data_IF_079781677371
#
_entry.id   IF_079781677371
#
_cell.length_a   1.000
_cell.length_b   1.000
_cell.length_c   1.000
_cell.angle_alpha   90.00
_cell.angle_beta   90.00
_cell.angle_gamma   90.00
#
_symmetry.space_group_name_H-M   'P 1'
#
loop_
_entity.id
_entity.type
_entity.pdbx_description
1 polymer ?
#
# COMPACT_ATOMS: atom_id res chain seq x y z
N UNK A 1 20.13 30.64 -34.11
CA UNK A 1 19.59 29.73 -34.16
C UNK A 1 18.45 29.16 -33.33
N UNK A 2 16.82 29.00 -33.48
CA UNK A 2 16.42 29.22 -32.71
C UNK A 2 15.93 27.37 -32.33
N UNK A 3 16.20 26.86 -31.21
CA UNK A 3 16.10 26.11 -30.67
C UNK A 3 14.34 25.38 -30.80
N UNK A 4 14.47 24.28 -32.05
CA UNK A 4 13.23 23.57 -31.62
C UNK A 4 12.76 22.65 -30.57
N UNK A 5 11.87 23.20 -29.81
CA UNK A 5 11.40 22.64 -28.72
C UNK A 5 10.74 21.27 -29.39
N UNK A 6 11.53 19.70 -29.77
CA UNK A 6 10.43 18.69 -29.69
C UNK A 6 9.94 18.40 -28.37
N UNK A 7 8.39 18.59 -28.74
CA UNK A 7 7.67 17.98 -27.77
C UNK A 7 7.96 16.55 -27.83
N UNK A 8 7.88 16.01 -26.56
CA UNK A 8 8.08 14.81 -26.15
C UNK A 8 7.12 13.79 -27.43
N UNK A 9 7.78 13.52 -27.80
CA UNK A 9 7.22 12.08 -28.74
C UNK A 9 6.43 11.54 -27.71
N UNK A 10 5.57 10.67 -27.17
CA UNK A 10 4.34 10.02 -26.46
C UNK A 10 5.00 8.92 -25.57
N UNK A 11 5.44 9.60 -24.56
CA UNK A 11 5.44 8.41 -23.59
C UNK A 11 4.21 7.25 -23.95
N UNK A 12 4.73 6.09 -24.07
CA UNK A 12 4.05 4.94 -24.76
C UNK A 12 2.67 4.86 -23.71
N UNK A 13 1.30 5.00 -24.69
CA UNK A 13 0.19 4.96 -23.77
C UNK A 13 0.12 3.86 -23.23
N UNK A 14 -0.41 3.89 -22.03
CA UNK A 14 -0.56 2.81 -21.51
C UNK A 14 -1.82 1.71 -22.02
N UNK A 15 -1.24 0.20 -22.75
CA UNK A 15 -2.21 -0.20 -23.53
C UNK A 15 -2.64 -1.25 -22.65
N UNK A 16 -2.45 -1.56 -21.02
CA UNK A 16 -2.89 -2.18 -20.12
C UNK A 16 -3.42 -1.65 -18.68
N UNK A 17 -4.45 -2.11 -18.33
CA UNK A 17 -4.44 -1.57 -16.90
C UNK A 17 -4.44 -3.14 -15.78
N UNK A 18 -3.51 -2.77 -15.08
CA UNK A 18 -3.97 -4.20 -14.25
C UNK A 18 -4.54 -2.94 -12.61
N UNK A 19 -5.54 -4.19 -12.22
CA UNK A 19 -6.04 -4.26 -10.60
C UNK A 19 -5.76 -4.90 -9.67
N UNK A 20 -5.42 -4.48 -8.56
CA UNK A 20 -4.86 -5.21 -7.43
C UNK A 20 -5.74 -5.18 -6.37
N UNK A 21 -6.49 -5.99 -5.42
CA UNK A 21 -6.79 -6.12 -4.47
C UNK A 21 -5.78 -6.94 -3.73
N UNK A 22 -5.10 -5.78 -2.63
CA UNK A 22 -4.06 -6.05 -1.54
C UNK A 22 -4.76 -6.76 -0.40
N UNK A 23 -4.04 -7.70 0.50
CA UNK A 23 -4.48 -8.03 1.62
C UNK A 23 -3.67 -7.76 2.35
N UNK A 24 -3.42 -6.99 3.70
CA UNK A 24 -2.51 -6.80 4.51
C UNK A 24 -2.60 -7.93 5.79
N UNK A 25 -3.81 -9.25 6.04
CA UNK A 25 -3.85 -9.98 6.90
C UNK A 25 -2.47 -10.40 7.20
N UNK A 26 -2.87 -11.18 8.16
CA UNK A 26 -1.17 -12.45 8.77
C UNK A 26 -1.40 -13.48 7.79
N UNK A 27 -0.24 -14.50 7.24
CA UNK A 27 -0.39 -15.64 6.56
C UNK A 27 0.49 -14.96 5.28
N UNK A 28 0.38 -16.78 4.61
CA UNK A 28 1.22 -16.88 3.54
C UNK A 28 0.45 -16.40 2.34
N UNK A 29 -0.72 -16.91 2.50
CA UNK A 29 -2.07 -16.85 1.31
C UNK A 29 -3.15 -16.46 1.27
N UNK A 30 -3.50 -15.67 0.62
CA UNK A 30 -4.90 -14.64 1.00
C UNK A 30 -5.74 -15.15 -0.15
N UNK A 31 -7.38 -15.59 0.45
CA UNK A 31 -8.52 -15.62 -0.46
C UNK A 31 -8.75 -13.96 -1.00
N UNK A 32 -8.47 -13.01 0.06
CA UNK A 32 -8.83 -11.27 -0.73
C UNK A 32 -7.86 -10.93 -0.92
N UNK A 33 -6.80 -11.70 -1.88
CA UNK A 33 -6.15 -11.33 -3.01
C UNK A 33 -6.30 -11.09 -4.34
N UNK A 34 -7.07 -10.19 -5.18
CA UNK A 34 -7.53 -10.60 -6.38
C UNK A 34 -6.33 -9.91 -7.37
N UNK A 35 -5.79 -10.35 -8.80
CA UNK A 35 -5.51 -9.31 -10.05
C UNK A 35 -6.32 -9.97 -10.62
N UNK A 36 -6.81 -8.60 -11.87
CA UNK A 36 -7.55 -7.94 -12.52
C UNK A 36 -6.90 -7.65 -13.98
N UNK A 37 -7.03 -8.20 -14.72
CA UNK A 37 -6.28 -7.10 -15.86
C UNK A 37 -7.52 -6.70 -17.22
N UNK A 38 -7.57 -5.55 -18.22
CA UNK A 38 -8.23 -5.43 -18.77
C UNK A 38 -7.10 -4.92 -20.02
N UNK A 39 -6.98 -4.46 -21.34
CA UNK A 39 -6.57 -4.03 -22.21
C UNK A 39 -7.66 -2.92 -22.87
N UNK A 40 -6.58 -1.70 -23.74
CA UNK A 40 -7.44 -1.00 -24.62
C UNK A 40 -8.94 -1.42 -25.15
N UNK A 41 -10.17 -0.70 -24.66
CA UNK A 41 -10.90 -0.73 -25.12
C UNK A 41 -12.25 -1.01 -24.27
N UNK A 42 -13.62 -1.20 -24.10
CA UNK A 42 -14.62 -1.68 -23.15
C UNK A 42 -14.99 -3.01 -22.73
N UNK A 43 -13.89 -3.77 -23.04
CA UNK A 43 -13.64 -5.21 -22.48
C UNK A 43 -14.01 -5.23 -20.79
N UNK A 44 -14.81 -5.90 -19.93
CA UNK A 44 -14.49 -5.73 -18.42
C UNK A 44 -13.04 -6.11 -17.93
N UNK A 45 -12.66 -6.01 -17.20
CA UNK A 45 -11.48 -7.16 -16.87
C UNK A 45 -11.76 -8.07 -16.29
N UNK A 46 -10.54 -8.91 -16.48
CA UNK A 46 -10.81 -10.27 -16.41
C UNK A 46 -10.08 -10.87 -15.35
N UNK A 47 -10.31 -11.67 -14.26
CA UNK A 47 -8.91 -12.11 -12.90
C UNK A 47 -8.60 -13.28 -13.72
N UNK A 48 -7.40 -13.22 -13.03
CA UNK A 48 -5.93 -13.62 -13.46
C UNK A 48 -5.98 -14.86 -12.38
N UNK A 49 -5.98 -16.08 -12.34
CA UNK A 49 -5.56 -17.45 -11.96
C UNK A 49 -4.65 -17.34 -11.16
N UNK A 50 -4.49 -17.13 -9.80
CA UNK A 50 -3.30 -17.67 -8.41
C UNK A 50 -2.44 -19.15 -9.36
N UNK A 51 -1.25 -18.55 -9.95
CA UNK A 51 -0.02 -19.54 -10.36
C UNK A 51 -0.23 -20.98 -9.38
N UNK A 52 -0.62 -22.04 -9.48
CA UNK A 52 0.10 -23.51 -8.89
C UNK A 52 -1.39 -23.21 -7.48
N UNK A 53 -2.22 -22.64 -7.28
CA UNK A 53 -2.66 -22.26 -5.77
C UNK A 53 -4.36 -21.71 -6.00
N UNK A 54 -5.03 -21.90 -5.00
CA UNK A 54 -6.58 -21.53 -4.90
C UNK A 54 -6.56 -20.06 -4.66
N UNK A 55 -5.35 -19.52 -4.26
CA UNK A 55 -5.64 -17.85 -3.30
C UNK A 55 -3.84 -17.55 -3.47
N UNK A 56 -3.79 -16.34 -4.51
CA UNK A 56 -2.66 -15.52 -4.35
C UNK A 56 -1.72 -15.74 -3.11
N UNK A 57 -0.71 -15.48 -3.08
CA UNK A 57 -0.05 -14.90 -2.03
C UNK A 57 0.92 -13.60 -2.57
N UNK A 58 1.41 -12.59 -1.71
CA UNK A 58 1.89 -11.50 -2.16
C UNK A 58 2.97 -11.92 -2.92
N UNK A 59 4.15 -12.91 -2.88
CA UNK A 59 4.90 -12.83 -3.70
C UNK A 59 4.74 -13.44 -4.92
N UNK A 60 3.58 -14.12 -4.94
CA UNK A 60 2.91 -14.83 -6.53
C UNK A 60 2.95 -13.31 -6.99
N UNK A 61 2.01 -11.96 -6.59
CA UNK A 61 1.60 -11.26 -7.44
C UNK A 61 2.95 -10.17 -7.73
N UNK A 62 3.81 -10.17 -6.86
CA UNK A 62 5.37 -9.93 -7.36
C UNK A 62 5.68 -10.24 -8.47
N UNK A 63 5.91 -11.69 -8.33
CA UNK A 63 6.58 -12.41 -9.47
C UNK A 63 5.38 -12.04 -10.67
N UNK A 64 4.65 -12.17 -10.86
CA UNK A 64 3.49 -11.95 -11.85
C UNK A 64 3.48 -10.12 -12.16
N UNK A 65 3.92 -9.81 -11.93
CA UNK A 65 4.35 -8.36 -12.27
C UNK A 65 5.64 -8.58 -12.79
N UNK A 66 6.52 -8.82 -12.13
CA UNK A 66 7.86 -9.16 -12.90
C UNK A 66 7.99 -9.55 -13.98
N UNK A 67 6.96 -10.33 -14.63
CA UNK A 67 6.68 -11.35 -15.63
C UNK A 67 6.04 -10.49 -16.55
N UNK A 68 5.62 -9.20 -16.41
CA UNK A 68 4.92 -7.81 -16.96
C UNK A 68 5.35 -6.89 -17.92
N UNK A 69 6.64 -6.97 -17.62
CA UNK A 69 7.56 -5.86 -17.82
C UNK A 69 7.76 -6.16 -19.14
N UNK A 70 8.28 -5.32 -19.47
CA UNK A 70 7.99 -4.54 -21.44
C UNK A 70 6.69 -4.52 -21.84
N UNK A 71 5.66 -4.49 -20.92
CA UNK A 71 4.16 -3.88 -21.58
C UNK A 71 4.17 -2.84 -20.88
N UNK A 72 3.39 -1.76 -21.62
CA UNK A 72 3.03 -0.40 -21.07
C UNK A 72 1.67 -0.16 -20.30
N UNK A 73 1.70 -0.71 -18.80
CA UNK A 73 1.01 -1.04 -18.06
C UNK A 73 0.61 -0.23 -16.97
N UNK A 74 -0.35 0.52 -17.11
CA UNK A 74 -0.81 1.47 -15.79
C UNK A 74 -1.27 0.25 -14.34
N UNK A 75 -0.59 0.36 -13.20
CA UNK A 75 -1.24 -0.68 -12.47
C UNK A 75 -1.56 -0.25 -11.16
N UNK A 76 -2.84 -0.36 -10.85
CA UNK A 76 -3.83 -0.15 -9.40
C UNK A 76 -3.41 -1.06 -8.34
N UNK A 77 -2.75 -0.18 -7.12
CA UNK A 77 -2.93 -1.07 -6.24
C UNK A 77 -4.36 -0.77 -5.22
N UNK A 78 -5.05 -1.55 -4.74
CA UNK A 78 -6.14 -1.35 -3.42
C UNK A 78 -5.23 -1.49 -2.25
N UNK A 79 -4.06 -0.44 -1.62
CA UNK A 79 -3.74 0.00 -0.22
C UNK A 79 -3.78 0.89 0.00
N UNK A 80 -3.22 0.95 1.33
CA UNK A 80 -2.84 2.67 2.05
C UNK A 80 -1.96 2.81 1.91
N UNK A 81 -0.58 3.07 1.09
CA UNK A 81 0.39 3.82 0.76
C UNK A 81 1.09 4.54 1.49
N UNK A 82 0.87 4.93 2.65
CA UNK A 82 1.34 5.93 3.93
C UNK A 82 0.36 5.95 5.13
N UNK A 83 0.87 5.98 6.54
CA UNK A 83 0.44 6.89 7.59
C UNK A 83 -0.31 7.95 7.21
N UNK A 84 -1.18 8.34 8.21
CA UNK A 84 -1.84 9.76 8.88
C UNK A 84 -0.42 10.47 8.88
N UNK A 85 -0.35 11.67 8.39
CA UNK A 85 0.68 13.05 8.10
C UNK A 85 0.68 14.52 8.89
N UNK A 86 -0.61 14.27 7.81
CA UNK A 86 -0.87 15.99 7.94
C UNK A 86 -1.96 16.56 9.16
N UNK A 87 -2.12 16.22 9.97
CA UNK A 87 -2.71 15.93 11.42
C UNK A 87 -2.06 16.68 12.09
N UNK A 88 -0.80 15.85 12.50
CA UNK A 88 0.25 16.23 13.15
C UNK A 88 1.82 17.19 12.78
N UNK A 89 1.71 16.62 11.21
CA UNK A 89 3.34 17.09 10.88
C UNK A 89 4.04 16.13 11.08
N UNK A 90 3.52 14.62 11.26
CA UNK A 90 4.95 13.78 11.23
C UNK A 90 3.64 12.35 11.54
N UNK A 91 4.63 11.22 11.22
CA UNK A 91 4.44 9.93 11.25
C UNK A 91 4.17 9.30 12.53
N UNK A 92 4.92 9.52 13.25
CA UNK A 92 5.04 9.13 14.19
C UNK A 92 5.73 10.01 15.68
N UNK A 93 4.50 11.06 15.70
CA UNK A 93 4.56 11.95 16.54
C UNK A 93 5.72 12.07 18.22
N UNK A 94 6.44 12.67 18.43
CA UNK A 94 7.02 12.63 19.61
C UNK A 94 8.54 11.77 19.32
N UNK A 95 8.72 10.66 18.23
CA UNK A 95 9.72 10.43 17.97
C UNK A 95 10.68 11.31 17.12
N UNK A 96 11.78 11.28 17.50
CA UNK A 96 12.70 12.02 16.71
C UNK A 96 13.29 11.85 15.31
N UNK A 97 13.22 10.00 15.17
CA UNK A 97 13.77 9.80 14.15
C UNK A 97 12.39 9.48 13.11
N UNK A 98 11.49 10.16 13.30
CA UNK A 98 9.89 9.49 12.25
C UNK A 98 10.53 10.02 10.95
N UNK A 99 9.92 9.49 9.97
CA UNK A 99 9.87 9.75 8.82
C UNK A 99 9.46 11.10 8.51
N UNK A 100 9.82 12.08 7.57
CA UNK A 100 9.55 13.34 7.33
C UNK A 100 8.74 13.34 6.11
N UNK A 101 9.15 12.17 4.80
CA UNK A 101 8.08 12.06 3.72
C UNK A 101 7.85 10.75 3.42
N UNK A 102 7.28 10.51 2.53
CA UNK A 102 6.60 9.39 1.84
C UNK A 102 7.56 8.40 1.79
N UNK A 103 9.00 8.84 0.99
CA UNK A 103 10.03 7.83 0.62
C UNK A 103 10.46 7.23 1.86
N UNK A 104 11.55 8.67 2.71
CA UNK A 104 11.43 7.31 4.07
C UNK A 104 11.14 6.89 4.71
N UNK A 105 9.53 6.87 5.00
CA UNK A 105 8.62 6.17 5.32
C UNK A 105 8.94 4.66 4.89
N UNK A 106 9.09 4.88 3.35
CA UNK A 106 9.27 3.15 2.98
C UNK A 106 10.64 3.05 3.18
N UNK A 107 11.30 3.70 2.96
CA UNK A 107 12.80 3.21 3.18
C UNK A 107 13.13 2.58 5.14
N UNK A 108 12.16 3.09 5.75
CA UNK A 108 11.91 2.60 7.10
C UNK A 108 11.73 1.26 7.03
N UNK A 109 10.58 1.32 6.49
CA UNK A 109 9.61 -0.04 6.48
C UNK A 109 10.46 -1.10 5.45
N UNK A 110 11.00 -1.01 4.56
CA UNK A 110 11.70 -1.88 3.98
C UNK A 110 13.14 -2.24 4.81
N UNK A 111 14.05 -1.88 5.36
CA UNK A 111 14.79 -1.61 6.15
C UNK A 111 14.57 -2.48 7.30
N UNK A 112 13.23 -2.43 8.02
CA UNK A 112 12.99 -3.03 9.26
C UNK A 112 12.60 -4.72 9.13
N UNK A 113 12.13 -5.17 7.36
CA UNK A 113 11.32 -6.29 7.30
C UNK A 113 11.78 -6.58 6.17
N UNK A 114 12.93 -6.97 5.83
CA UNK A 114 13.81 -7.23 4.40
C UNK A 114 13.51 -8.70 4.76
N UNK A 115 13.77 -9.04 6.16
CA UNK A 115 13.66 -10.74 6.46
C UNK A 115 12.25 -10.94 7.28
N UNK A 116 11.05 -10.30 6.96
CA UNK A 116 9.86 -10.57 7.29
C UNK A 116 9.62 -11.44 6.10
N UNK A 117 8.95 -12.76 6.48
CA UNK A 117 8.40 -13.32 5.45
C UNK A 117 7.07 -13.04 5.07
N UNK A 118 6.49 -13.56 3.66
CA UNK A 118 5.33 -12.91 3.09
C UNK A 118 5.13 -11.17 2.83
N UNK A 119 6.06 -10.49 3.07
CA UNK A 119 5.97 -8.97 2.88
C UNK A 119 4.87 -8.76 4.28
N UNK A 120 4.96 -9.47 5.54
CA UNK A 120 4.38 -8.97 6.45
C UNK A 120 4.50 -8.19 7.49
N UNK A 121 5.75 -7.51 7.17
CA UNK A 121 6.15 -5.75 7.73
C UNK A 121 6.35 -6.51 9.52
N UNK A 122 6.30 -7.84 9.93
CA UNK A 122 6.02 -8.21 11.29
C UNK A 122 7.09 -7.42 12.42
N UNK A 123 8.36 -7.38 11.61
CA UNK A 123 9.33 -6.66 12.65
C UNK A 123 9.26 -5.71 13.40
N UNK A 124 9.24 -4.86 12.06
CA UNK A 124 8.58 -2.84 12.40
C UNK A 124 7.36 -2.65 13.51
N UNK A 125 6.16 -3.63 13.31
CA UNK A 125 5.54 -3.59 14.32
C UNK A 125 6.06 -4.25 15.91
N UNK A 126 6.92 -4.65 16.05
CA UNK A 126 7.96 -5.17 16.90
C UNK A 126 8.70 -3.92 16.68
N UNK A 127 8.87 -2.94 16.76
CA UNK A 127 9.82 -1.72 17.27
C UNK A 127 9.22 -1.24 18.27
N UNK A 128 9.79 -0.93 19.39
CA UNK A 128 9.48 -0.09 21.08
C UNK A 128 9.09 1.16 20.52
N UNK A 129 10.01 1.89 19.57
CA UNK A 129 8.76 3.30 19.23
C UNK A 129 8.02 3.40 18.47
N UNK A 130 7.25 2.22 17.70
CA UNK A 130 6.61 2.30 16.82
C UNK A 130 5.22 1.91 16.71
N UNK A 131 5.60 0.67 17.63
CA UNK A 131 4.37 -0.06 18.10
C UNK A 131 3.35 0.53 19.02
N UNK A 132 3.86 1.79 20.01
CA UNK A 132 3.54 2.55 20.76
C UNK A 132 2.24 3.26 19.74
N UNK A 133 2.47 3.85 18.96
CA UNK A 133 1.25 4.72 17.83
C UNK A 133 0.54 3.46 17.19
N UNK A 134 0.60 1.85 17.42
CA UNK A 134 -0.67 0.90 16.71
C UNK A 134 -1.86 0.79 17.78
N UNK A 135 -2.60 0.37 17.15
CA UNK A 135 -3.44 -0.93 18.25
C UNK A 135 -3.55 -2.42 17.02
N UNK A 136 -2.89 -3.29 17.98
CA UNK A 136 -3.09 -4.44 17.58
C UNK A 136 -3.56 -5.34 18.19
N UNK A 137 -3.82 -6.99 17.95
CA UNK A 137 -4.73 -7.71 18.57
C UNK A 137 -3.86 -8.02 20.04
N UNK A 138 -5.30 -7.24 20.92
CA UNK A 138 -4.71 -7.48 22.72
C UNK A 138 -3.77 -6.85 22.90
N UNK A 139 -3.43 -5.90 22.11
CA UNK A 139 -2.00 -4.65 22.53
C UNK A 139 -2.69 -3.76 22.09
N UNK A 140 -2.28 -2.23 22.47
CA UNK A 140 -2.98 -0.67 21.98
C UNK A 140 -1.80 0.06 22.86
N UNK A 141 -1.11 0.73 21.85
CA UNK A 141 0.22 1.69 22.14
C UNK A 141 -0.34 2.41 23.07
N UNK A 142 0.38 3.38 23.89
CA UNK A 142 0.20 4.48 24.68
C UNK A 142 0.15 5.62 23.98
N UNK A 143 0.55 5.87 22.86
CA UNK A 143 0.53 6.87 21.65
C UNK A 143 -0.50 6.26 20.72
N UNK A 144 -1.17 5.43 20.46
CA UNK A 144 -2.38 5.31 19.88
C UNK A 144 -4.12 6.27 20.21
N UNK A 145 -4.00 7.27 19.53
CA UNK A 145 -5.48 7.82 20.17
C UNK A 145 -6.62 6.87 20.39
N UNK A 146 -7.64 7.28 21.05
CA UNK A 146 -8.35 6.23 21.77
C UNK A 146 -9.55 6.58 20.58
N UNK A 147 -10.51 5.42 20.14
CA UNK A 147 -11.42 5.69 19.09
C UNK A 147 -10.96 4.46 17.95
N UNK A 148 -10.84 5.49 16.90
CA UNK A 148 -10.42 4.87 15.70
C UNK A 148 -9.28 5.39 15.04
N UNK A 149 -8.15 5.64 15.95
CA UNK A 149 -6.85 6.34 15.48
C UNK A 149 -6.90 7.80 15.20
N UNK A 150 -5.93 7.92 14.59
CA UNK A 150 -5.24 9.26 13.64
C UNK A 150 -5.32 8.95 12.08
N UNK A 151 -6.30 9.99 11.27
CA UNK A 151 -7.14 9.91 10.08
C UNK A 151 -6.09 10.45 8.71
N UNK A 152 -6.21 10.07 7.71
CA UNK A 152 -5.18 11.16 6.62
C UNK A 152 -6.43 11.93 6.22
N UNK A 153 -5.91 12.29 5.33
CA UNK A 153 -7.16 13.33 4.76
C UNK A 153 -8.53 12.63 3.48
N UNK A 154 -8.06 11.78 3.37
CA UNK A 154 -9.02 10.58 2.73
C UNK A 154 -9.71 10.06 3.35
N UNK A 155 -9.67 9.92 4.43
CA UNK A 155 -10.75 8.99 5.52
C UNK A 155 -11.31 10.12 6.74
N UNK A 156 -10.96 11.06 6.29
CA UNK A 156 -11.77 12.69 7.29
C UNK A 156 -12.64 12.71 5.47
N UNK A 157 -12.73 12.94 4.90
CA UNK A 157 -13.74 12.95 3.16
C UNK A 157 -14.37 11.89 3.39
N UNK A 158 -14.15 10.93 3.65
CA UNK A 158 -14.85 9.15 3.50
C UNK A 158 -15.68 9.46 4.92
N UNK A 159 -15.69 9.75 5.95
CA UNK A 159 -16.54 10.56 7.36
C UNK A 159 -17.31 11.76 6.99
N UNK A 160 -17.14 12.01 5.79
CA UNK A 160 -17.59 13.57 5.28
C UNK A 160 -18.74 13.09 4.56
N UNK A 161 -18.48 12.17 3.95
CA UNK A 161 -19.45 11.51 2.93
C UNK A 161 -20.71 10.18 4.11
N UNK A 162 -20.41 10.45 5.45
CA UNK A 162 -21.04 9.29 6.45
C UNK A 162 -20.74 7.51 6.03
N UNK A 163 -19.55 7.47 5.72
CA UNK A 163 -19.01 6.44 6.06
C UNK A 163 -18.05 6.18 7.16
N UNK A 164 -17.17 5.13 7.68
CA UNK A 164 -17.07 4.49 8.66
C UNK A 164 -15.45 4.46 8.51
N UNK A 165 -14.48 5.06 8.38
CA UNK A 165 -13.38 4.00 7.81
C UNK A 165 -12.72 4.19 9.29
N UNK A 166 -11.22 3.31 9.38
CA UNK A 166 -10.76 2.91 10.44
C UNK A 166 -9.20 3.25 9.87
N UNK A 167 -8.19 4.12 10.69
CA UNK A 167 -6.92 4.22 10.78
C UNK A 167 -6.58 3.23 10.22
N UNK A 168 -4.92 3.43 9.35
CA UNK A 168 -4.15 2.50 9.27
C UNK A 168 -3.03 2.36 10.23
N UNK A 169 -3.08 2.74 11.42
CA UNK A 169 -2.63 2.37 12.66
C UNK A 169 -3.33 1.12 13.34
N UNK A 170 -4.77 1.25 13.05
CA UNK A 170 -5.69 -0.30 13.71
C UNK A 170 -5.58 -1.30 12.85
N UNK A 171 -4.71 -2.22 13.74
CA UNK A 171 -4.35 -3.33 12.75
C UNK A 171 -5.46 -4.84 13.43
N UNK A 172 -6.17 -4.60 14.17
CA UNK A 172 -7.37 -5.53 14.78
C UNK A 172 -8.52 -6.08 14.47
#
# INVERSE_FOLDING_TARGET
>A
MTAVLTTPTDAARFDRFVAIDWSGAQGHRHKGIAVAVCTTGTAAPVLVTPPEASAWSREDVLDWLLQQQGSATLIGLDLSPALPFVDQGSYFPGWRDSPDEARALWAMVESASVDDPHFAVSSLLQDTELRRHFRQHRDCGDLFPGGAGRMRVCEIGQRAMCLSPTSCFNLV
#
